data_IF_580638837746
#
_entry.id   IF_580638837746
#
_cell.length_a   1.000
_cell.length_b   1.000
_cell.length_c   1.000
_cell.angle_alpha   90.00
_cell.angle_beta   90.00
_cell.angle_gamma   90.00
#
_symmetry.space_group_name_H-M   'P 1'
#
loop_
_entity.id
_entity.type
_entity.pdbx_description
1 polymer ?
#
# COMPACT_ATOMS: atom_id res chain seq x y z
N UNK A 1 -59.54 12.40 18.59
CA UNK A 1 -58.41 13.01 18.62
C UNK A 1 -58.04 11.74 19.05
N UNK A 2 -57.60 11.33 18.14
CA UNK A 2 -55.70 11.61 17.77
C UNK A 2 -54.72 10.68 18.95
N UNK A 3 -54.64 9.40 18.80
CA UNK A 3 -53.68 8.39 18.44
C UNK A 3 -52.82 8.50 19.51
N UNK A 4 -52.67 7.37 19.77
CA UNK A 4 -50.72 6.71 20.37
C UNK A 4 -51.11 4.72 19.80
N UNK A 5 -49.79 4.76 19.57
CA UNK A 5 -49.54 3.11 18.53
C UNK A 5 -48.38 3.18 19.22
N UNK A 6 -48.94 1.99 20.32
CA UNK A 6 -47.69 1.25 20.69
C UNK A 6 -47.64 0.20 20.11
N UNK A 7 -46.47 0.31 18.88
CA UNK A 7 -45.89 -0.46 18.38
C UNK A 7 -44.98 -1.63 19.49
N UNK A 8 -44.70 -2.93 18.87
CA UNK A 8 -43.81 -3.39 19.87
C UNK A 8 -42.26 -3.46 19.51
N UNK A 9 -41.04 -3.30 19.81
CA UNK A 9 -39.99 -3.33 19.43
C UNK A 9 -39.32 -4.66 18.69
N UNK A 10 -39.49 -4.56 17.76
CA UNK A 10 -38.74 -5.44 16.83
C UNK A 10 -37.54 -4.74 16.59
N UNK A 11 -36.61 -5.74 16.78
CA UNK A 11 -34.97 -5.96 16.48
C UNK A 11 -34.96 -5.41 14.73
N UNK A 12 -34.00 -5.19 14.40
CA UNK A 12 -32.88 -5.59 13.54
C UNK A 12 -31.85 -4.15 13.17
N UNK A 13 -30.89 -4.33 14.00
CA UNK A 13 -29.36 -3.24 13.92
C UNK A 13 -28.65 -4.13 12.90
N UNK A 14 -28.88 -4.35 11.11
CA UNK A 14 -28.13 -4.87 10.32
C UNK A 14 -26.78 -4.71 10.29
N UNK A 15 -25.81 -5.03 9.36
CA UNK A 15 -24.70 -5.76 9.54
C UNK A 15 -23.87 -4.63 9.45
N UNK A 16 -22.86 -4.20 10.72
CA UNK A 16 -21.74 -3.68 10.66
C UNK A 16 -21.25 -3.29 9.62
N UNK A 17 -21.65 -1.69 8.77
CA UNK A 17 -20.86 -1.12 8.12
C UNK A 17 -19.94 -1.78 6.90
N UNK A 18 -20.31 -2.36 6.45
CA UNK A 18 -19.69 -2.92 4.78
C UNK A 18 -19.16 -2.14 4.01
N UNK A 19 -19.67 -0.73 4.28
CA UNK A 19 -18.55 0.19 3.39
C UNK A 19 -17.58 0.76 4.20
N UNK A 20 -16.69 -0.24 4.71
CA UNK A 20 -15.28 -0.24 5.75
C UNK A 20 -14.38 -0.32 4.67
N UNK A 21 -14.24 -0.42 3.42
CA UNK A 21 -13.58 -0.74 2.61
C UNK A 21 -12.00 -0.10 2.37
N UNK A 22 -11.61 1.59 3.50
CA UNK A 22 -10.57 1.74 3.19
C UNK A 22 -10.05 3.16 4.27
N UNK A 23 -11.60 3.24 4.85
CA UNK A 23 -11.44 4.00 5.64
C UNK A 23 -11.45 3.37 7.07
N UNK A 24 -9.77 2.78 7.85
CA UNK A 24 -9.97 2.37 8.96
C UNK A 24 -10.01 3.75 9.93
N UNK A 25 -10.55 4.36 10.59
CA UNK A 25 -10.76 5.59 11.24
C UNK A 25 -10.33 6.91 10.55
N UNK A 26 -9.85 7.63 10.62
CA UNK A 26 -9.24 8.88 10.11
C UNK A 26 -8.03 8.81 8.86
N UNK A 27 -7.95 7.73 8.71
CA UNK A 27 -6.04 7.56 8.44
C UNK A 27 -6.90 6.39 6.55
N UNK A 28 -6.61 7.23 5.70
CA UNK A 28 -6.85 6.78 4.47
C UNK A 28 -5.74 5.68 3.67
N UNK A 29 -5.76 4.13 4.28
CA UNK A 29 -4.75 3.35 4.29
C UNK A 29 -4.52 3.28 2.07
N UNK A 30 -3.70 3.28 1.66
CA UNK A 30 -3.32 2.85 0.22
C UNK A 30 -2.37 1.79 -0.17
N UNK A 31 -2.17 1.26 -1.26
CA UNK A 31 -0.89 -0.25 -1.46
C UNK A 31 0.43 1.04 -1.49
N UNK A 32 0.93 2.22 -1.32
CA UNK A 32 1.83 2.57 -0.85
C UNK A 32 2.18 2.36 0.00
N UNK A 33 1.08 2.69 0.93
CA UNK A 33 1.22 2.48 2.88
C UNK A 33 1.31 1.67 3.00
N UNK A 34 0.88 0.39 2.53
CA UNK A 34 0.90 -1.39 2.80
C UNK A 34 2.48 -1.59 2.08
N UNK A 35 3.07 -1.14 0.87
CA UNK A 35 4.04 -1.78 0.99
C UNK A 35 5.41 -0.75 1.86
N UNK A 36 5.28 0.45 2.07
CA UNK A 36 6.05 1.29 3.28
C UNK A 36 5.81 0.42 4.66
N UNK A 37 4.84 -0.35 5.32
CA UNK A 37 4.45 -0.67 6.78
C UNK A 37 5.63 -2.24 6.18
N UNK A 38 5.48 -2.95 5.10
CA UNK A 38 6.51 -3.87 4.97
C UNK A 38 7.98 -3.99 4.81
N UNK A 39 8.29 -2.40 4.21
CA UNK A 39 9.49 -2.20 4.33
C UNK A 39 10.34 -0.97 5.22
N UNK A 40 9.40 -0.04 6.25
CA UNK A 40 9.96 1.16 6.77
C UNK A 40 9.28 1.77 7.49
N UNK A 41 8.36 1.33 8.68
CA UNK A 41 7.59 2.27 9.40
C UNK A 41 8.12 3.81 9.78
N UNK A 42 9.26 4.24 10.03
CA UNK A 42 9.39 5.77 10.01
C UNK A 42 9.00 6.19 8.47
N UNK A 43 9.01 5.76 7.35
CA UNK A 43 8.96 6.12 5.91
C UNK A 43 7.60 5.96 5.97
N UNK A 44 6.77 5.08 6.61
CA UNK A 44 5.30 4.72 6.48
C UNK A 44 4.76 6.37 7.61
N UNK A 45 5.45 6.30 8.39
CA UNK A 45 4.94 7.58 8.74
C UNK A 45 4.91 8.58 8.71
N UNK A 46 6.23 9.34 8.08
CA UNK A 46 6.86 10.64 7.14
C UNK A 46 5.87 10.64 5.97
N UNK A 47 5.62 9.46 5.29
CA UNK A 47 4.97 9.40 3.68
C UNK A 47 3.59 10.17 3.87
N UNK A 48 3.05 9.36 5.60
CA UNK A 48 1.36 9.54 5.73
C UNK A 48 1.15 10.66 6.67
N UNK A 49 2.30 11.81 7.14
CA UNK A 49 2.22 13.14 7.64
C UNK A 49 2.93 14.54 6.26
N UNK A 50 2.49 13.69 5.03
CA UNK A 50 3.70 14.22 3.83
C UNK A 50 4.69 14.88 3.79
N UNK A 51 5.14 14.42 5.03
CA UNK A 51 6.88 14.67 4.57
C UNK A 51 7.54 13.67 3.38
N UNK A 52 7.32 14.06 2.31
CA UNK A 52 7.78 13.40 0.79
C UNK A 52 9.12 13.74 0.44
N UNK A 53 10.03 12.70 0.32
CA UNK A 53 11.69 13.07 0.19
C UNK A 53 11.33 12.19 -1.17
N UNK A 54 10.74 11.30 -1.55
CA UNK A 54 11.06 10.84 -3.11
C UNK A 54 10.91 11.51 -4.34
N UNK A 55 10.37 12.65 -4.37
CA UNK A 55 10.69 13.44 -5.36
C UNK A 55 12.02 13.83 -5.78
N UNK A 56 12.72 13.69 -7.47
CA UNK A 56 13.98 13.99 -7.20
C UNK A 56 14.88 13.30 -6.86
N UNK A 57 14.57 12.20 -6.33
CA UNK A 57 15.25 11.59 -5.86
C UNK A 57 15.83 10.25 -6.74
N UNK A 58 17.48 9.85 -7.23
CA UNK A 58 17.91 9.42 -8.36
C UNK A 58 17.02 7.63 -8.31
N UNK A 59 16.81 7.29 -7.28
CA UNK A 59 16.66 5.50 -7.59
C UNK A 59 15.40 5.93 -7.37
N UNK A 60 14.25 6.99 -7.63
CA UNK A 60 13.11 6.72 -7.66
C UNK A 60 13.03 6.95 -8.85
N UNK A 61 13.61 8.15 -9.43
CA UNK A 61 13.04 8.37 -10.65
C UNK A 61 13.70 7.37 -11.57
N UNK A 62 14.46 6.64 -11.67
CA UNK A 62 14.87 5.63 -12.63
C UNK A 62 13.76 4.55 -12.57
N UNK A 63 13.05 4.43 -11.48
CA UNK A 63 12.03 3.43 -11.02
C UNK A 63 11.19 4.15 -12.12
N UNK A 64 11.01 5.13 -12.26
CA UNK A 64 9.50 6.25 -12.62
C UNK A 64 9.93 5.94 -14.44
N UNK A 65 11.22 6.17 -14.53
CA UNK A 65 11.28 6.37 -16.08
C UNK A 65 11.37 4.83 -16.67
N UNK A 66 12.03 3.73 -16.21
CA UNK A 66 11.53 2.00 -16.43
C UNK A 66 10.23 1.71 -16.16
N UNK A 67 8.81 2.63 -15.72
CA UNK A 67 7.72 2.36 -16.08
C UNK A 67 7.09 3.16 -17.07
N UNK A 68 7.43 3.99 -17.23
CA UNK A 68 6.79 5.20 -18.78
C UNK A 68 8.06 4.70 -20.02
N UNK A 69 9.20 4.30 -20.24
CA UNK A 69 9.08 3.33 -21.06
C UNK A 69 8.92 1.91 -21.48
N UNK A 70 8.88 1.47 -20.61
CA UNK A 70 8.36 0.16 -21.17
C UNK A 70 6.80 -0.40 -21.52
N UNK A 71 6.14 0.52 -20.89
CA UNK A 71 4.25 -0.06 -20.37
C UNK A 71 3.83 0.90 -21.29
N UNK A 72 4.96 2.48 -22.22
CA UNK A 72 4.02 2.72 -22.98
C UNK A 72 2.97 2.32 -23.94
N UNK A 73 3.39 1.49 -24.35
CA UNK A 73 2.99 -0.13 -25.46
C UNK A 73 1.54 -0.58 -25.12
N UNK A 74 1.64 -1.43 -23.67
CA UNK A 74 0.85 -2.02 -23.60
C UNK A 74 -0.61 -1.83 -22.20
N UNK A 75 -0.34 -0.34 -21.97
CA UNK A 75 -1.71 -0.31 -21.20
C UNK A 75 -1.30 1.05 -20.48
N UNK A 76 -2.48 1.76 -19.99
CA UNK A 76 -2.32 3.23 -18.78
C UNK A 76 -2.52 2.50 -17.23
N UNK A 77 -1.80 3.23 -16.83
CA UNK A 77 -1.86 3.09 -14.99
C UNK A 77 -3.10 3.24 -14.70
N UNK A 78 -3.85 2.56 -13.86
CA UNK A 78 -5.28 2.55 -13.54
C UNK A 78 -5.43 3.17 -12.11
N UNK A 79 -5.84 4.00 -11.74
CA UNK A 79 -6.10 4.52 -10.12
C UNK A 79 -7.59 4.28 -9.89
N UNK A 80 -7.74 4.15 -8.61
CA UNK A 80 -9.27 3.52 -8.15
C UNK A 80 -9.43 4.44 -6.93
N UNK A 81 -10.11 4.72 -6.62
CA UNK A 81 -10.41 5.65 -5.67
C UNK A 81 -9.04 5.83 -4.74
N UNK A 82 -8.12 6.86 -5.40
CA UNK A 82 -7.29 7.37 -4.71
C UNK A 82 -6.53 5.82 -4.16
N UNK A 83 -6.56 4.94 -3.92
CA UNK A 83 -6.41 3.84 -3.46
C UNK A 83 -5.59 2.79 -2.89
N UNK A 84 -5.91 2.13 -4.68
CA UNK A 84 -5.17 1.31 -5.68
C UNK A 84 -4.81 1.98 -6.57
N UNK A 85 -3.46 1.97 -6.99
CA UNK A 85 -2.86 2.83 -8.47
C UNK A 85 -2.11 1.32 -8.66
N UNK A 86 -2.67 0.83 -9.97
CA UNK A 86 -1.94 -0.53 -10.67
C UNK A 86 -1.25 -0.09 -12.27
N UNK A 87 -0.32 -0.58 -12.67
CA UNK A 87 0.63 -0.24 -13.81
C UNK A 87 -0.53 -0.46 -15.00
N UNK A 88 -1.17 -1.46 -15.28
CA UNK A 88 -1.90 -2.01 -15.67
C UNK A 88 -2.92 -3.28 -15.84
N UNK A 89 -3.90 -3.31 -16.66
CA UNK A 89 -5.20 -4.46 -16.17
C UNK A 89 -5.24 -4.95 -17.61
N UNK A 90 -5.09 -6.38 -17.29
CA UNK A 90 -5.69 -7.35 -18.67
C UNK A 90 -6.98 -8.22 -18.45
N UNK A 91 -7.59 -8.03 -19.29
CA UNK A 91 -8.86 -8.54 -19.12
C UNK A 91 -8.80 -9.79 -20.41
N UNK A 92 -9.17 -11.23 -19.84
CA UNK A 92 -9.29 -12.18 -20.83
C UNK A 92 -10.31 -12.96 -20.10
N UNK A 93 -10.22 -14.48 -19.81
CA UNK A 93 -11.18 -15.19 -19.00
C UNK A 93 -11.04 -14.89 -17.28
N UNK A 94 -9.96 -14.05 -16.92
CA UNK A 94 -10.42 -13.37 -15.90
C UNK A 94 -9.63 -12.17 -15.39
N UNK A 95 -9.45 -10.87 -15.24
CA UNK A 95 -9.38 -9.49 -14.73
C UNK A 95 -7.76 -10.08 -14.16
N UNK A 96 -6.96 -9.39 -14.62
CA UNK A 96 -5.51 -9.65 -14.36
C UNK A 96 -5.04 -8.31 -13.67
N UNK A 97 -4.77 -8.11 -12.16
CA UNK A 97 -4.05 -6.82 -12.20
C UNK A 97 -2.18 -7.22 -12.27
N UNK A 98 -1.43 -6.33 -13.30
CA UNK A 98 -0.02 -6.31 -12.81
C UNK A 98 0.60 -5.23 -12.47
N UNK A 99 1.27 -5.70 -11.34
CA UNK A 99 2.11 -4.68 -10.64
C UNK A 99 3.70 -4.83 -11.33
N UNK A 100 4.14 -3.85 -11.59
CA UNK A 100 5.96 -3.68 -12.27
C UNK A 100 6.80 -3.23 -11.16
N UNK A 101 7.91 -4.27 -10.62
CA UNK A 101 8.85 -3.75 -10.12
C UNK A 101 10.04 -3.85 -10.51
N UNK A 102 10.98 -2.98 -10.36
CA UNK A 102 12.52 -2.92 -11.06
C UNK A 102 13.59 -4.01 -10.14
N UNK A 103 13.32 -4.37 -8.85
CA UNK A 103 13.79 -5.37 -8.24
C UNK A 103 13.19 -6.22 -7.24
N UNK A 104 13.14 -7.72 -7.32
CA UNK A 104 13.04 -8.22 -5.94
C UNK A 104 12.95 -8.74 -4.65
N UNK A 105 14.09 -7.39 -4.62
CA UNK A 105 14.43 -7.17 -3.20
C UNK A 105 13.77 -6.91 -2.31
N UNK A 106 12.58 -6.62 -2.52
CA UNK A 106 11.34 -5.93 -1.52
C UNK A 106 10.02 -7.07 -2.00
N UNK A 107 10.53 -8.58 -2.28
CA UNK A 107 9.26 -9.21 -2.59
C UNK A 107 7.89 -9.36 -2.06
N UNK A 108 8.16 -9.07 -0.38
CA UNK A 108 7.24 -9.34 0.52
C UNK A 108 6.54 -8.53 0.58
N UNK A 109 7.07 -7.09 0.48
CA UNK A 109 5.86 -6.05 0.35
C UNK A 109 5.64 -6.02 -0.70
N UNK A 110 6.23 -6.00 -1.81
CA UNK A 110 5.47 -6.09 -3.08
C UNK A 110 4.20 -7.49 -3.43
N UNK A 111 4.75 -7.96 -3.06
CA UNK A 111 3.28 -9.34 -2.60
C UNK A 111 1.80 -8.34 -1.74
N UNK A 112 2.47 -8.14 -0.83
CA UNK A 112 1.18 -7.55 0.78
C UNK A 112 0.92 -6.13 -0.30
N UNK A 113 1.46 -5.42 -1.03
CA UNK A 113 0.39 -4.96 -1.96
C UNK A 113 -0.28 -4.97 -2.86
N UNK A 114 0.31 -5.68 -3.72
CA UNK A 114 -0.91 -6.49 -4.58
C UNK A 114 -2.01 -7.19 -4.20
N UNK A 115 -1.64 -7.85 -2.86
CA UNK A 115 -2.89 -8.56 -1.86
C UNK A 115 -3.69 -7.61 -1.27
N UNK A 116 -3.07 -6.33 -1.16
CA UNK A 116 -4.46 -5.56 -0.86
C UNK A 116 -5.14 -4.82 -2.35
N UNK A 117 -4.86 -4.67 -3.15
CA UNK A 117 -5.05 -4.61 -4.27
C UNK A 117 -6.56 -5.56 -4.87
N UNK A 118 -6.40 -6.70 -4.78
CA UNK A 118 -7.30 -7.81 -4.51
C UNK A 118 -8.50 -7.99 -3.90
N UNK A 119 -7.83 -7.90 -2.73
CA UNK A 119 -8.67 -7.89 -1.27
C UNK A 119 -9.53 -6.60 -1.47
N UNK A 120 -9.08 -5.27 -1.96
CA UNK A 120 -9.94 -4.45 -2.15
C UNK A 120 -11.04 -4.49 -3.49
N UNK A 121 -10.30 -4.80 -4.20
CA UNK A 121 -11.48 -5.19 -4.99
C UNK A 121 -12.93 -6.46 -5.29
N UNK A 122 -11.68 -7.27 -4.36
CA UNK A 122 -13.04 -8.44 -3.60
C UNK A 122 -14.18 -7.87 -3.11
N UNK A 123 -13.85 -6.86 -2.14
CA UNK A 123 -14.85 -6.04 -1.17
C UNK A 123 -15.91 -5.32 -2.07
N UNK A 124 -15.30 -4.69 -3.14
CA UNK A 124 -16.27 -4.31 -4.27
C UNK A 124 -17.00 -5.53 -5.63
N UNK A 125 -16.71 -6.70 -5.24
CA UNK A 125 -17.55 -7.29 -6.03
C UNK A 125 -16.99 -8.17 -7.00
N UNK A 126 -15.82 -7.97 -7.42
CA UNK A 126 -14.71 -7.86 -8.12
C UNK A 126 -13.19 -8.80 -8.00
N UNK A 127 -13.81 -10.30 -8.61
CA UNK A 127 -12.90 -11.00 -8.63
C UNK A 127 -11.66 -10.96 -9.68
N UNK A 128 -10.45 -10.66 -9.35
CA UNK A 128 -9.36 -10.73 -9.79
C UNK A 128 -8.04 -11.27 -9.51
N UNK A 129 -6.86 -11.61 -9.95
CA UNK A 129 -5.77 -12.33 -10.26
C UNK A 129 -4.23 -11.06 -10.34
N UNK A 130 -3.40 -11.41 -9.58
CA UNK A 130 -2.34 -10.94 -9.46
C UNK A 130 -1.25 -11.18 -10.00
N UNK A 131 -0.21 -9.79 -10.59
CA UNK A 131 1.09 -10.63 -11.44
C UNK A 131 2.13 -9.82 -11.09
N UNK A 132 2.83 -10.32 -10.57
CA UNK A 132 4.23 -8.92 -10.17
C UNK A 132 5.25 -9.34 -11.55
N UNK A 133 5.42 -7.98 -11.76
CA UNK A 133 6.30 -8.24 -12.72
C UNK A 133 7.83 -7.66 -12.57
N UNK A 134 8.92 -7.98 -12.90
CA UNK A 134 10.20 -8.08 -12.57
C UNK A 134 11.38 -7.87 -13.94
N UNK A 135 10.95 -6.89 -14.41
CA UNK A 135 11.31 -6.82 -15.54
C UNK A 135 12.93 -7.09 -15.99
N UNK A 136 13.84 -6.18 -14.78
CA UNK A 136 15.13 -6.58 -15.35
C UNK A 136 15.70 -7.97 -15.16
N UNK A 137 14.98 -8.72 -14.77
CA UNK A 137 15.58 -10.51 -13.87
C UNK A 137 14.99 -11.28 -14.96
N UNK A 138 13.69 -10.65 -15.73
CA UNK A 138 12.31 -11.62 -16.57
C UNK A 138 11.96 -12.45 -15.74
N UNK A 139 11.17 -12.16 -14.38
CA UNK A 139 10.89 -12.74 -13.51
C UNK A 139 9.08 -12.34 -13.48
N UNK A 140 8.44 -12.94 -13.39
CA UNK A 140 6.96 -12.75 -13.25
C UNK A 140 5.83 -14.13 -12.18
N UNK A 141 5.87 -13.23 -10.92
CA UNK A 141 4.81 -13.73 -9.48
C UNK A 141 3.45 -13.72 -9.96
N UNK A 142 3.25 -14.93 -9.55
CA UNK A 142 1.05 -15.32 -10.05
C UNK A 142 1.00 -14.57 -8.09
N UNK A 143 0.30 -14.20 -7.95
CA UNK A 143 -0.29 -13.77 -6.69
C UNK A 143 -1.61 -13.89 -6.75
N UNK A 144 -2.42 -14.80 -6.06
CA UNK A 144 -3.53 -15.21 -5.47
C UNK A 144 -4.20 -14.99 -3.98
N UNK A 145 -5.24 -14.23 -3.75
CA UNK A 145 -5.83 -13.87 -2.41
C UNK A 145 -6.40 -15.15 -1.84
N UNK A 146 -5.80 -15.22 -0.42
CA UNK A 146 -6.62 -16.74 0.25
C UNK A 146 -7.19 -15.73 1.44
N UNK A 147 -8.04 -16.83 2.23
CA UNK A 147 -8.64 -16.61 2.98
C UNK A 147 -7.61 -15.85 4.84
N UNK A 148 -6.20 -16.68 4.50
CA UNK A 148 -4.91 -16.01 5.50
C UNK A 148 -4.53 -15.08 5.08
N UNK A 149 -4.72 -14.89 3.79
CA UNK A 149 -4.04 -13.02 3.45
C UNK A 149 -4.75 -11.86 3.92
N UNK A 150 -6.34 -12.24 3.51
CA UNK A 150 -6.95 -11.83 4.49
C UNK A 150 -6.99 -11.37 5.48
N UNK A 151 -6.79 -12.44 6.57
CA UNK A 151 -6.84 -12.50 7.75
C UNK A 151 -5.22 -10.99 8.17
N UNK A 152 -4.16 -11.34 7.48
CA UNK A 152 -3.42 -10.75 7.64
C UNK A 152 -3.41 -9.36 6.49
N UNK A 153 -3.69 -8.87 6.30
CA UNK A 153 -4.28 -7.60 5.10
C UNK A 153 -5.10 -6.90 6.60
N UNK A 154 -6.18 -7.67 7.04
CA UNK A 154 -6.69 -6.91 8.09
C UNK A 154 -5.78 -6.64 9.35
N UNK A 155 -4.76 -6.97 9.53
CA UNK A 155 -4.08 -6.78 10.82
C UNK A 155 -2.93 -5.66 10.47
N UNK A 156 -2.57 -5.79 9.14
CA UNK A 156 -1.75 -5.18 8.44
C UNK A 156 -2.28 -3.55 8.47
N UNK A 157 -3.32 -3.45 7.85
CA UNK A 157 -4.30 -2.22 8.26
C UNK A 157 -4.22 -1.76 9.28
N UNK A 158 -4.79 -2.37 10.58
CA UNK A 158 -4.94 -1.87 12.06
C UNK A 158 -3.64 -1.14 12.59
N UNK A 159 -2.35 -2.07 12.01
CA UNK A 159 -1.00 -1.79 12.72
C UNK A 159 -0.97 -0.43 11.95
N UNK A 160 -0.69 -0.43 10.63
CA UNK A 160 -0.77 0.89 10.00
C UNK A 160 -1.28 2.01 10.40
N UNK A 161 -2.59 1.89 10.71
CA UNK A 161 -3.38 3.28 11.86
C UNK A 161 -2.67 3.60 13.00
N UNK A 162 -2.12 2.71 13.64
CA UNK A 162 -1.96 2.86 15.23
C UNK A 162 -0.05 3.32 14.91
N UNK A 163 0.49 2.48 13.82
CA UNK A 163 2.04 3.86 13.69
C UNK A 163 1.61 5.25 13.18
N UNK A 164 -0.02 5.34 12.05
CA UNK A 164 0.15 6.72 11.92
C UNK A 164 0.23 7.53 12.80
N UNK A 165 -1.18 7.21 13.48
CA UNK A 165 -2.04 7.89 14.66
C UNK A 165 -0.64 7.84 15.62
N UNK A 166 0.37 6.98 15.99
CA UNK A 166 1.04 7.53 17.02
C UNK A 166 2.19 8.64 16.39
N UNK A 167 2.92 8.44 17.72
CA UNK A 167 4.21 9.02 17.52
C UNK A 167 5.19 8.26 16.11
N UNK A 168 6.12 9.31 16.11
CA UNK A 168 7.42 8.74 14.50
C UNK A 168 8.08 7.78 15.03
N UNK A 169 7.70 6.75 14.66
CA UNK A 169 8.82 5.66 14.68
C UNK A 169 10.61 5.88 15.37
N UNK A 170 11.36 6.08 15.72
CA UNK A 170 12.69 5.92 15.61
C UNK A 170 13.28 5.09 14.40
N UNK A 171 14.13 6.12 13.74
CA UNK A 171 14.77 5.08 12.25
C UNK A 171 15.95 4.29 13.03
N UNK A 172 15.71 2.93 12.27
CA UNK A 172 16.63 1.73 11.88
C UNK A 172 17.09 1.93 10.82
N UNK A 173 19.04 1.86 11.27
CA UNK A 173 19.86 1.51 9.98
C UNK A 173 19.58 0.03 9.03
N UNK A 174 19.09 0.03 8.17
CA UNK A 174 18.59 -1.32 7.31
C UNK A 174 19.89 -0.94 6.22
N UNK A 175 19.92 -2.31 5.91
CA UNK A 175 20.16 -2.23 4.18
C UNK A 175 19.91 -1.37 3.38
N UNK A 176 18.87 -1.36 2.82
CA UNK A 176 17.80 -0.37 2.26
C UNK A 176 18.35 0.95 2.14
N UNK A 177 18.91 1.62 3.73
CA UNK A 177 18.47 3.00 3.92
C UNK A 177 19.67 3.67 3.12
N UNK A 178 20.34 3.08 2.62
CA UNK A 178 21.80 3.66 1.87
C UNK A 178 21.42 3.85 -0.01
N UNK A 179 19.90 3.62 0.11
CA UNK A 179 19.51 3.87 -1.10
C UNK A 179 17.67 4.66 -1.02
N UNK A 180 17.80 4.62 0.33
CA UNK A 180 16.29 5.73 0.71
C UNK A 180 16.30 7.19 0.67
N UNK A 181 15.88 7.72 0.30
CA UNK A 181 15.21 9.23 -0.02
C UNK A 181 15.22 9.79 1.16
N UNK A 182 15.06 9.07 2.25
CA UNK A 182 14.69 9.57 3.49
C UNK A 182 16.11 9.43 4.46
N UNK A 183 17.23 8.88 4.08
CA UNK A 183 18.23 8.79 4.82
C UNK A 183 18.93 9.51 5.29
N UNK A 184 18.82 11.32 4.49
CA UNK A 184 19.46 11.81 5.30
C UNK A 184 18.53 12.45 6.65
N UNK A 185 17.19 12.55 6.33
CA UNK A 185 16.27 13.15 6.90
C UNK A 185 16.58 12.18 8.19
N UNK A 186 16.28 11.19 8.63
CA UNK A 186 16.68 9.87 9.53
C UNK A 186 18.03 10.17 10.21
N UNK A 187 18.98 10.56 9.96
CA UNK A 187 20.37 10.05 10.64
C UNK A 187 21.04 11.39 9.99
N UNK A 188 20.27 12.79 10.18
CA UNK A 188 21.05 14.01 10.25
C UNK A 188 22.17 14.49 11.37
N UNK A 189 21.21 13.95 12.82
CA UNK A 189 21.67 13.92 13.98
C UNK A 189 23.08 12.96 14.43
N UNK A 190 24.04 12.09 13.24
CA UNK A 190 24.43 11.41 13.44
C UNK A 190 25.84 12.00 12.99
N UNK A 191 26.04 12.86 12.53
CA UNK A 191 26.62 13.75 11.47
C UNK A 191 27.49 14.56 12.45
N UNK A 192 27.13 15.04 13.71
CA UNK A 192 27.81 16.28 14.66
C UNK A 192 28.89 15.64 15.79
N UNK A 193 28.84 14.17 15.50
CA UNK A 193 29.68 13.47 16.25
C UNK A 193 31.05 13.32 15.87
N UNK A 194 31.49 13.41 15.29
CA UNK A 194 32.95 13.12 14.24
C UNK A 194 33.73 14.36 14.09
N UNK A 195 33.18 15.92 14.64
CA UNK A 195 34.18 16.46 14.75
C UNK A 195 34.68 17.48 16.18
N UNK A 196 34.73 16.66 16.89
CA UNK A 196 34.56 17.13 17.95
C UNK A 196 35.80 16.01 18.48
N UNK A 197 37.04 15.24 18.14
CA UNK A 197 38.39 14.82 18.32
C UNK A 197 39.64 15.19 18.07
#
# INVERSE_FOLDING_TARGET
MTETKDRPDEAESGPENIYAGIQSGAVRITGVKIDYYHICHTKLWLFSHNITLEPGHENVEIGKQLHEDRYKRDGKDVTIDNTISIDFVRRGSAIELHEVKKTKKMADADRAQLLFYLYYLKQRGVNAEGVINYPLIRETVQVTLTPVDEAGLRKDIREIERIVQGDMPHPKRKRICAKCAYLEFCFCEEVQAVNDQ
#
